data_IF_259780991360
#
_entry.id   IF_259780991360
#
_cell.length_a   1.000
_cell.length_b   1.000
_cell.length_c   1.000
_cell.angle_alpha   90.00
_cell.angle_beta   90.00
_cell.angle_gamma   90.00
#
_symmetry.space_group_name_H-M   'P 1'
#
loop_
_entity.id
_entity.type
_entity.pdbx_description
1 polymer ?
#
# COMPACT_ATOMS: atom_id res chain seq x y z
N UNK A 1 11.74 -25.87 -22.44
CA UNK A 1 10.85 -24.31 -22.82
C UNK A 1 9.93 -24.05 -21.65
N UNK A 2 10.39 -23.04 -20.91
CA UNK A 2 9.22 -22.80 -19.70
C UNK A 2 7.75 -22.46 -20.27
N UNK A 3 6.61 -23.70 -19.68
CA UNK A 3 5.12 -22.88 -20.27
C UNK A 3 4.97 -21.48 -20.61
N UNK A 4 4.45 -21.08 -21.32
CA UNK A 4 3.94 -19.51 -21.50
C UNK A 4 2.86 -19.12 -20.11
N UNK A 5 3.04 -18.23 -19.27
CA UNK A 5 1.85 -17.70 -18.29
C UNK A 5 0.03 -17.96 -19.15
N UNK A 6 -0.52 -18.43 -18.04
CA UNK A 6 -1.85 -18.68 -17.86
C UNK A 6 -2.64 -16.65 -17.79
N UNK A 7 -3.05 -16.39 -18.94
CA UNK A 7 -3.37 -14.97 -18.33
C UNK A 7 -5.12 -14.76 -18.80
N UNK A 8 -5.93 -14.25 -17.39
CA UNK A 8 -7.04 -14.30 -17.90
C UNK A 8 -7.43 -12.88 -19.06
N UNK A 9 -8.74 -13.66 -19.16
CA UNK A 9 -8.68 -12.65 -20.75
C UNK A 9 -8.46 -10.72 -20.70
N UNK A 10 -7.94 -10.61 -21.45
CA UNK A 10 -7.73 -9.20 -21.71
C UNK A 10 -6.49 -9.14 -21.55
N UNK A 11 -5.38 -9.52 -20.62
CA UNK A 11 -4.43 -9.78 -19.75
C UNK A 11 -3.51 -10.18 -21.45
N UNK A 12 -2.34 -9.24 -20.69
CA UNK A 12 -1.19 -9.15 -21.71
C UNK A 12 -0.11 -9.61 -20.71
N UNK A 13 1.49 -10.01 -20.94
CA UNK A 13 2.35 -10.21 -20.28
C UNK A 13 2.75 -10.32 -18.67
N UNK A 14 2.63 -11.03 -17.70
CA UNK A 14 2.72 -11.38 -16.21
C UNK A 14 3.42 -10.22 -16.06
N UNK A 15 2.67 -9.21 -15.25
CA UNK A 15 3.33 -8.54 -14.23
C UNK A 15 3.11 -9.20 -13.29
N UNK A 16 4.08 -9.04 -12.15
CA UNK A 16 4.55 -9.70 -11.00
C UNK A 16 3.87 -10.39 -10.03
N UNK A 17 4.25 -10.98 -8.99
CA UNK A 17 3.49 -11.27 -7.33
C UNK A 17 3.00 -10.06 -7.38
N UNK A 18 1.48 -10.37 -7.00
CA UNK A 18 0.68 -9.29 -5.66
C UNK A 18 0.53 -9.95 -4.48
N UNK A 19 0.46 -10.89 -4.25
CA UNK A 19 0.35 -11.81 -2.87
C UNK A 19 0.71 -13.26 -3.07
N UNK A 20 1.18 -13.73 -2.19
CA UNK A 20 1.53 -15.27 -2.09
C UNK A 20 0.44 -15.91 -3.33
N UNK A 21 -0.56 -15.80 -3.36
CA UNK A 21 -1.87 -16.39 -3.46
C UNK A 21 -2.44 -15.55 -4.82
N UNK A 22 -2.42 -14.57 -4.91
CA UNK A 22 -2.37 -13.55 -6.31
C UNK A 22 -1.44 -13.10 -7.02
N UNK A 23 -1.91 -12.92 -8.34
CA UNK A 23 -0.83 -12.55 -9.69
C UNK A 23 -1.63 -11.36 -9.67
N UNK A 24 -0.70 -10.45 -10.51
CA UNK A 24 -1.62 -9.60 -11.35
C UNK A 24 -0.80 -9.26 -13.16
N UNK A 25 -1.90 -8.95 -14.13
CA UNK A 25 -0.78 -8.99 -15.35
C UNK A 25 -1.81 -7.43 -15.74
N UNK A 26 -1.04 -6.83 -16.73
CA UNK A 26 -1.23 -5.76 -17.23
C UNK A 26 -2.87 -5.87 -18.31
N UNK A 27 -3.69 -4.97 -18.70
CA UNK A 27 -4.21 -4.69 -19.25
C UNK A 27 -3.86 -4.78 -20.69
N UNK A 28 -5.15 -4.71 -21.87
CA UNK A 28 -4.20 -4.26 -22.88
C UNK A 28 -3.76 -2.93 -23.38
N UNK A 29 -4.92 -2.05 -22.79
CA UNK A 29 -4.65 -0.48 -22.84
C UNK A 29 -3.16 0.09 -21.73
N UNK A 30 -3.11 -0.94 -21.03
CA UNK A 30 -1.82 -0.70 -20.32
C UNK A 30 -2.27 0.45 -19.15
N UNK A 31 -3.46 0.86 -18.54
CA UNK A 31 -3.45 1.61 -17.75
C UNK A 31 -4.05 1.01 -16.84
N UNK A 32 -4.47 -0.17 -16.62
CA UNK A 32 -4.81 -0.54 -15.08
C UNK A 32 -4.05 -2.31 -14.90
N UNK A 33 -4.51 -3.09 -14.00
CA UNK A 33 -4.21 -4.44 -13.76
C UNK A 33 -4.95 -5.42 -13.34
N UNK A 34 -5.10 -6.19 -13.74
CA UNK A 34 -5.87 -7.72 -13.21
C UNK A 34 -5.26 -8.57 -12.67
N UNK A 35 -5.93 -8.09 -10.84
CA UNK A 35 -5.55 -9.17 -10.04
C UNK A 35 -6.10 -10.83 -10.10
N UNK A 36 -5.66 -11.61 -10.20
CA UNK A 36 -6.07 -13.07 -10.39
C UNK A 36 -5.55 -13.64 -9.54
N UNK A 37 -6.18 -15.21 -9.03
CA UNK A 37 -5.55 -16.49 -8.67
C UNK A 37 -4.17 -16.55 -9.32
N UNK A 38 -3.36 -17.27 -8.45
CA UNK A 38 -1.56 -17.70 -8.85
C UNK A 38 -2.10 -18.64 -9.60
N UNK A 39 -3.01 -19.90 -9.77
CA UNK A 39 -3.08 -21.07 -10.15
C UNK A 39 -3.99 -21.18 -11.00
N UNK A 40 -4.75 -19.87 -11.14
CA UNK A 40 -5.62 -19.31 -12.45
C UNK A 40 -5.29 -20.37 -13.52
N UNK A 41 -6.96 -20.93 -14.11
CA UNK A 41 -7.11 -21.73 -15.57
C UNK A 41 -8.31 -21.35 -15.90
N UNK A 42 -8.18 -21.43 -17.07
CA UNK A 42 -9.25 -20.97 -18.16
C UNK A 42 -10.36 -22.32 -18.14
N UNK A 43 -11.45 -22.47 -18.17
CA UNK A 43 -12.00 -23.67 -18.67
C UNK A 43 -11.59 -24.29 -19.70
N UNK A 44 -11.39 -23.74 -20.65
CA UNK A 44 -10.82 -23.98 -22.01
C UNK A 44 -9.21 -24.72 -22.21
N UNK A 45 -8.72 -24.63 -21.12
CA UNK A 45 -7.43 -25.16 -20.94
C UNK A 45 -7.68 -26.95 -20.50
N UNK A 46 -6.75 -27.54 -21.37
CA UNK A 46 -7.23 -28.72 -20.88
C UNK A 46 -6.85 -29.70 -19.89
N UNK A 47 -5.84 -28.70 -18.53
CA UNK A 47 -5.69 -29.09 -17.45
C UNK A 47 -6.36 -28.44 -16.74
N UNK A 48 -7.97 -27.73 -16.97
CA UNK A 48 -9.03 -27.02 -16.16
C UNK A 48 -9.39 -28.45 -15.40
N UNK A 49 -9.65 -28.59 -14.13
CA UNK A 49 -10.40 -29.50 -13.71
C UNK A 49 -11.77 -28.76 -13.09
N UNK A 50 -13.08 -29.15 -12.94
CA UNK A 50 -14.26 -28.69 -12.49
C UNK A 50 -14.00 -28.76 -11.10
N UNK A 51 -13.87 -27.77 -10.40
CA UNK A 51 -14.36 -27.52 -9.00
C UNK A 51 -15.26 -28.23 -8.32
N UNK A 52 -16.45 -28.56 -9.00
CA UNK A 52 -17.12 -29.58 -8.10
C UNK A 52 -17.71 -30.61 -8.43
N UNK A 53 -16.62 -31.24 -8.89
CA UNK A 53 -16.60 -32.48 -9.41
C UNK A 53 -15.82 -33.91 -9.56
N UNK A 54 -14.18 -33.14 -9.22
CA UNK A 54 -12.68 -33.58 -9.31
C UNK A 54 -12.24 -33.91 -7.38
N UNK A 55 -11.66 -34.67 -7.50
CA UNK A 55 -11.15 -35.39 -6.03
C UNK A 55 -9.89 -34.14 -6.14
N UNK A 56 -9.35 -33.86 -7.01
CA UNK A 56 -8.45 -32.67 -6.67
C UNK A 56 -9.51 -31.37 -6.74
N UNK A 57 -10.76 -31.20 -6.30
CA UNK A 57 -11.51 -29.98 -5.59
C UNK A 57 -10.35 -29.29 -4.53
N UNK A 58 -9.65 -29.71 -4.35
CA UNK A 58 -8.17 -28.90 -3.24
C UNK A 58 -7.17 -28.48 -3.79
N UNK A 59 -6.83 -28.33 -4.72
CA UNK A 59 -6.67 -27.99 -6.01
C UNK A 59 -7.32 -26.20 -6.63
N UNK A 60 -8.39 -25.90 -5.80
CA UNK A 60 -9.26 -24.70 -5.20
C UNK A 60 -8.10 -24.37 -4.47
N UNK A 61 -7.50 -23.35 -4.38
CA UNK A 61 -7.86 -22.08 -4.55
C UNK A 61 -8.78 -21.27 -3.99
N UNK A 62 -9.13 -21.90 -2.38
CA UNK A 62 -9.42 -21.75 -1.36
C UNK A 62 -9.09 -20.19 -0.55
N UNK A 63 -8.24 -20.23 -0.36
CA UNK A 63 -7.10 -19.39 0.07
C UNK A 63 -7.10 -17.93 -1.46
N UNK A 64 -6.77 -18.63 -2.07
CA UNK A 64 -6.50 -17.20 -3.28
C UNK A 64 -7.60 -16.89 -3.81
N UNK A 65 -8.80 -17.33 -3.74
CA UNK A 65 -10.27 -16.88 -4.40
C UNK A 65 -11.35 -16.09 -2.95
N UNK A 66 -10.87 -16.71 -2.03
CA UNK A 66 -10.74 -16.15 -0.63
C UNK A 66 -10.24 -14.80 -0.61
N UNK A 67 -9.36 -14.48 -0.69
CA UNK A 67 -8.59 -13.20 -0.97
C UNK A 67 -8.71 -12.33 -1.99
N UNK A 68 -9.15 -13.16 -2.91
CA UNK A 68 -9.64 -12.46 -4.05
C UNK A 68 -10.94 -11.55 -3.86
N UNK A 69 -11.69 -12.71 -2.97
CA UNK A 69 -13.20 -12.31 -2.44
C UNK A 69 -13.15 -11.16 -1.91
N UNK A 70 -12.17 -11.25 -0.62
CA UNK A 70 -12.48 -10.21 0.47
C UNK A 70 -11.60 -9.09 -0.62
N UNK A 71 -10.91 -8.82 -1.19
CA UNK A 71 -10.52 -7.83 -2.23
C UNK A 71 -11.70 -6.77 -2.64
N UNK A 72 -12.50 -7.76 -3.39
CA UNK A 72 -13.16 -7.31 -3.68
C UNK A 72 -14.49 -6.81 -3.35
N UNK A 73 -14.75 -7.13 -1.65
CA UNK A 73 -15.26 -6.84 -0.69
C UNK A 73 -15.13 -5.62 -0.23
N UNK A 74 -13.67 -5.53 0.16
CA UNK A 74 -13.53 -4.28 0.69
C UNK A 74 -13.45 -2.65 -0.47
N UNK A 75 -13.51 -3.21 -1.88
CA UNK A 75 -13.68 -2.43 -2.37
C UNK A 75 -15.09 -1.92 -2.99
N UNK A 76 -16.20 -3.27 -2.95
CA UNK A 76 -17.55 -2.70 -2.32
C UNK A 76 -18.17 -1.60 -1.45
N UNK A 77 -17.32 -2.26 -0.62
CA UNK A 77 -17.33 -1.13 0.67
C UNK A 77 -16.70 0.15 1.19
N UNK A 78 -15.50 0.51 -0.03
CA UNK A 78 -15.34 1.59 -0.37
C UNK A 78 -16.50 2.24 -1.21
N UNK A 79 -17.12 1.48 -2.19
CA UNK A 79 -18.54 1.96 -2.67
C UNK A 79 -19.47 2.54 -2.67
N UNK A 80 -19.96 2.06 -1.37
CA UNK A 80 -21.10 2.01 -0.42
C UNK A 80 -21.66 3.28 -0.08
N UNK A 81 -20.38 4.04 -0.07
CA UNK A 81 -20.82 5.68 0.50
C UNK A 81 -19.65 6.38 0.27
N UNK A 82 -20.46 7.69 -0.18
CA UNK A 82 -19.27 8.93 -0.74
C UNK A 82 -18.41 9.35 0.62
N UNK A 83 -17.46 9.79 -0.01
CA UNK A 83 -16.26 9.64 -1.34
C UNK A 83 -16.40 8.49 -1.32
N UNK A 84 -16.43 7.35 -2.95
CA UNK A 84 -16.14 6.64 -3.34
C UNK A 84 -15.25 5.94 -3.53
N UNK A 85 -14.26 6.99 -3.04
CA UNK A 85 -12.46 6.85 -3.50
C UNK A 85 -11.93 7.85 -3.64
N UNK A 86 -10.40 7.64 -2.86
CA UNK A 86 -9.11 8.48 -2.40
C UNK A 86 -7.99 8.88 -3.11
N UNK A 87 -7.67 9.31 -3.70
CA UNK A 87 -6.25 9.60 -4.65
C UNK A 87 -5.23 8.87 -4.16
N UNK A 88 -5.19 8.68 -2.88
CA UNK A 88 -3.77 8.06 -2.09
C UNK A 88 -4.88 6.73 -1.79
N UNK A 89 -5.48 5.95 -2.23
CA UNK A 89 -6.06 4.48 -2.30
C UNK A 89 -6.27 3.54 -3.27
N UNK A 90 -5.60 2.85 -4.05
CA UNK A 90 -5.58 1.98 -5.06
C UNK A 90 -7.25 2.18 -5.57
N UNK A 91 -7.36 2.63 -6.77
CA UNK A 91 -8.74 2.85 -7.13
C UNK A 91 -9.43 1.82 -8.13
N UNK A 92 -10.59 0.95 -7.92
CA UNK A 92 -10.95 -0.30 -8.38
C UNK A 92 -11.53 0.71 -10.35
N UNK A 93 -10.88 -0.21 -10.99
CA UNK A 93 -11.47 0.38 -12.20
C UNK A 93 -13.21 -0.46 -12.50
N UNK A 94 -13.08 -1.33 -12.55
CA UNK A 94 -14.66 -2.35 -12.59
C UNK A 94 -14.00 -3.64 -12.68
N UNK A 95 -14.77 -4.82 -12.58
CA UNK A 95 -14.99 -6.18 -12.33
C UNK A 95 -15.00 -6.83 -13.84
N UNK A 96 -14.09 -8.05 -13.89
CA UNK A 96 -14.27 -8.26 -15.68
C UNK A 96 -15.44 -9.08 -15.50
N UNK A 97 -16.22 -8.96 -16.68
CA UNK A 97 -17.70 -9.65 -16.83
C UNK A 97 -17.46 -11.08 -16.78
N UNK A 98 -16.25 -11.49 -17.42
CA UNK A 98 -16.33 -13.05 -18.26
C UNK A 98 -15.88 -13.88 -16.80
N UNK A 99 -14.52 -13.02 -15.67
CA UNK A 99 -13.81 -14.03 -14.71
C UNK A 99 -14.43 -13.63 -13.39
N UNK A 100 -15.22 -11.93 -13.21
CA UNK A 100 -15.30 -10.96 -12.22
C UNK A 100 -14.03 -10.83 -11.23
N UNK A 101 -13.16 -10.79 -11.90
CA UNK A 101 -11.42 -10.53 -11.45
C UNK A 101 -11.77 -9.29 -11.57
N UNK A 102 -10.77 -8.03 -10.32
CA UNK A 102 -11.12 -7.09 -9.92
C UNK A 102 -10.01 -6.60 -11.11
N UNK A 103 -10.31 -5.12 -11.92
CA UNK A 103 -9.78 -4.47 -12.59
C UNK A 103 -9.28 -3.73 -11.82
N UNK A 104 -8.01 -3.18 -11.04
CA UNK A 104 -7.91 -1.87 -10.65
C UNK A 104 -6.49 -0.77 -11.35
N UNK A 105 -6.45 0.34 -10.92
CA UNK A 105 -5.72 1.18 -11.17
C UNK A 105 -4.13 0.37 -11.36
N UNK A 106 -3.44 0.65 -12.37
CA UNK A 106 -2.06 0.45 -12.18
C UNK A 106 -1.37 1.71 -12.16
N UNK A 107 0.24 1.82 -11.02
CA UNK A 107 0.75 2.57 -10.63
C UNK A 107 2.05 2.72 -10.73
N UNK A 108 2.43 3.57 -11.08
CA UNK A 108 4.05 3.65 -12.00
C UNK A 108 5.19 3.41 -11.73
N UNK A 109 5.54 3.82 -10.31
CA UNK A 109 6.66 4.08 -10.11
C UNK A 109 7.08 2.57 -9.20
N UNK A 110 6.29 2.21 -8.95
CA UNK A 110 6.15 0.68 -7.62
C UNK A 110 5.99 0.96 -6.48
N UNK A 111 6.54 -0.28 -5.36
CA UNK A 111 6.56 0.35 -4.12
C UNK A 111 7.80 1.16 -3.31
N UNK A 112 7.43 2.00 -2.56
CA UNK A 112 8.18 3.21 -1.62
C UNK A 112 9.25 2.34 -1.57
N UNK A 113 9.41 0.66 -1.03
CA UNK A 113 10.32 0.30 -0.47
C UNK A 113 11.76 0.01 -1.50
N UNK A 114 11.11 -0.39 -2.90
CA UNK A 114 12.45 -0.77 -3.93
C UNK A 114 12.82 0.79 -4.52
N UNK A 115 11.85 1.65 -4.29
CA UNK A 115 11.93 2.91 -4.94
C UNK A 115 13.25 3.88 -4.44
N UNK A 116 13.02 3.65 -2.52
CA UNK A 116 14.04 4.51 -1.77
C UNK A 116 15.58 3.60 -1.82
N UNK A 117 15.46 2.45 -2.23
CA UNK A 117 17.04 1.33 -2.23
C UNK A 117 17.20 1.93 -3.78
N UNK A 118 16.34 1.95 -4.62
CA UNK A 118 17.20 2.30 -6.32
C UNK A 118 17.51 3.97 -5.87
N UNK A 119 17.24 4.84 -5.05
CA UNK A 119 17.06 6.27 -5.10
C UNK A 119 17.44 6.77 -3.33
N UNK A 120 18.67 6.40 -3.34
CA UNK A 120 19.10 6.91 -1.68
C UNK A 120 19.16 8.25 -1.18
N UNK A 121 18.58 8.60 -0.62
CA UNK A 121 18.12 9.97 -0.24
C UNK A 121 17.67 11.06 -1.47
N UNK A 122 16.46 10.84 -1.96
CA UNK A 122 15.52 11.06 -2.95
C UNK A 122 15.41 12.58 -2.28
N UNK A 123 16.10 13.80 -3.20
CA UNK A 123 15.61 14.99 -2.73
C UNK A 123 15.08 15.97 -3.97
N UNK A 124 13.98 16.52 -3.81
CA UNK A 124 13.13 17.42 -4.47
C UNK A 124 13.05 18.59 -3.81
N UNK A 125 13.41 19.50 -5.23
CA UNK A 125 13.13 20.84 -4.21
C UNK A 125 11.64 21.54 -4.04
N UNK A 126 11.52 21.76 -2.79
CA UNK A 126 10.30 22.57 -2.68
C UNK A 126 9.55 22.97 -3.34
N UNK A 127 8.17 23.58 -3.61
CA UNK A 127 7.50 24.19 -4.78
C UNK A 127 7.83 26.04 -4.27
N UNK A 128 8.57 26.09 -3.31
CA UNK A 128 8.82 27.53 -2.65
C UNK A 128 10.27 27.84 -3.43
N UNK A 129 11.22 26.73 -4.09
CA UNK A 129 11.93 26.99 -4.50
C UNK A 129 13.15 26.84 -3.14
N UNK A 130 13.18 26.96 -2.20
CA UNK A 130 13.43 26.22 -1.15
C UNK A 130 14.28 24.43 -1.07
N UNK A 131 15.43 24.61 -0.88
CA UNK A 131 16.35 23.32 -0.80
C UNK A 131 16.01 22.24 0.87
N UNK A 132 14.26 21.71 0.92
CA UNK A 132 14.15 21.42 1.75
C UNK A 132 14.29 19.53 1.50
N UNK A 133 15.23 19.66 2.05
CA UNK A 133 15.57 17.63 1.51
C UNK A 133 14.86 16.69 1.72
N UNK A 134 13.28 17.03 2.91
CA UNK A 134 12.72 16.14 3.24
C UNK A 134 11.23 16.47 3.13
N UNK A 135 11.24 16.91 1.60
CA UNK A 135 10.15 17.79 1.36
C UNK A 135 9.12 16.63 0.79
N UNK A 136 9.93 16.37 -0.12
CA UNK A 136 8.84 14.61 -0.47
C UNK A 136 8.61 13.16 0.72
N UNK A 137 9.85 13.21 1.38
CA UNK A 137 9.12 12.16 2.68
C UNK A 137 8.11 12.42 3.25
N UNK A 138 7.64 14.26 3.62
CA UNK A 138 6.49 14.89 4.77
C UNK A 138 5.83 14.71 3.41
N UNK A 139 5.37 14.86 2.19
CA UNK A 139 4.60 14.48 1.21
C UNK A 139 3.75 13.64 1.56
N UNK A 140 5.14 12.16 1.38
CA UNK A 140 4.69 10.98 1.42
C UNK A 140 3.89 10.52 2.91
N UNK A 141 4.12 10.90 3.89
CA UNK A 141 3.86 10.46 5.12
C UNK A 141 2.38 11.20 4.66
N UNK A 142 2.22 12.68 4.37
CA UNK A 142 0.87 13.18 4.43
C UNK A 142 -0.14 12.60 3.49
N UNK A 143 0.63 12.18 2.41
CA UNK A 143 -0.96 11.52 1.56
C UNK A 143 -0.86 9.90 2.26
N UNK A 144 -0.02 9.07 2.55
CA UNK A 144 -0.49 7.99 3.49
C UNK A 144 -1.22 7.84 4.47
N UNK A 145 -1.07 9.04 5.85
CA UNK A 145 -1.84 9.37 6.48
C UNK A 145 -3.17 9.89 5.99
N UNK A 146 -3.58 10.68 5.07
CA UNK A 146 -4.76 10.87 4.16
C UNK A 146 -4.95 9.77 3.66
N UNK A 147 -4.68 8.45 3.07
CA UNK A 147 -5.33 7.59 3.07
C UNK A 147 -5.78 6.55 3.91
N UNK A 148 -4.96 6.63 4.56
CA UNK A 148 -5.66 5.69 6.34
C UNK A 148 -6.84 5.95 6.46
N UNK A 149 -6.64 7.86 6.77
CA UNK A 149 -7.89 8.56 7.59
C UNK A 149 -9.23 8.36 6.59
N UNK A 150 -9.07 8.44 5.43
CA UNK A 150 -9.93 8.06 4.17
C UNK A 150 -10.84 6.71 4.47
N UNK A 151 -9.56 5.36 5.06
CA UNK A 151 -10.45 3.88 4.92
C UNK A 151 -10.89 3.91 6.58
N UNK A 152 -9.94 4.25 7.23
CA UNK A 152 -10.65 4.68 8.46
C UNK A 152 -12.19 5.07 8.42
N UNK A 153 -12.42 6.30 8.18
CA UNK A 153 -13.91 6.76 7.77
C UNK A 153 -14.92 5.72 7.26
N UNK A 154 -15.03 4.55 6.37
CA UNK A 154 -15.20 3.35 6.11
C UNK A 154 -15.48 2.31 6.93
N UNK A 155 -14.83 2.32 8.21
CA UNK A 155 -14.52 1.26 9.07
C UNK A 155 -13.58 0.54 8.55
N UNK A 156 -12.46 0.52 7.46
CA UNK A 156 -11.46 -0.43 7.10
C UNK A 156 -10.04 0.11 7.78
N UNK A 157 -9.92 -1.08 8.07
CA UNK A 157 -8.63 -1.08 9.04
C UNK A 157 -7.52 -1.15 8.27
N UNK A 158 -6.59 -0.68 7.76
CA UNK A 158 -5.37 -1.33 6.51
C UNK A 158 -4.35 -2.24 6.84
N UNK A 159 -3.91 -2.88 8.02
CA UNK A 159 -3.37 -3.56 8.81
C UNK A 159 -2.04 -4.06 8.27
N UNK A 160 -1.86 -3.60 6.97
CA UNK A 160 -0.66 -4.28 5.71
C UNK A 160 0.27 -2.90 5.36
N UNK A 161 0.13 -2.05 6.30
CA UNK A 161 1.09 -1.18 6.19
C UNK A 161 2.49 -1.15 6.05
N UNK A 162 3.28 -1.01 4.86
CA UNK A 162 4.92 -1.23 5.25
C UNK A 162 5.27 -0.24 3.91
N UNK A 163 6.49 -0.03 3.07
CA UNK A 163 7.03 0.33 2.21
C UNK A 163 6.80 -0.39 1.12
N UNK A 164 6.22 -1.50 1.18
CA UNK A 164 5.86 -2.74 -0.01
C UNK A 164 4.50 -2.09 -0.11
N UNK A 165 3.67 -1.56 0.34
CA UNK A 165 2.27 -1.51 0.11
C UNK A 165 1.82 0.12 0.18
N UNK A 166 2.88 0.32 0.03
CA UNK A 166 2.98 2.32 -0.92
C UNK A 166 3.39 1.99 -2.19
N UNK A 167 2.87 2.63 -2.87
CA UNK A 167 3.11 2.82 -4.22
C UNK A 167 3.37 4.20 -4.25
N UNK A 168 4.10 4.62 -5.33
CA UNK A 168 4.37 5.77 -6.33
C UNK A 168 3.68 6.31 -7.40
N UNK A 169 2.94 7.01 -7.53
CA UNK A 169 2.73 7.69 -9.10
C UNK A 169 3.74 8.42 -9.81
N UNK A 170 3.45 8.58 -11.02
CA UNK A 170 4.17 9.38 -12.02
C UNK A 170 4.42 10.88 -11.33
N UNK A 171 3.52 10.74 -10.52
CA UNK A 171 4.15 12.10 -9.81
C UNK A 171 4.47 12.52 -8.28
N UNK A 172 5.24 11.11 -8.29
CA UNK A 172 5.76 10.88 -6.95
C UNK A 172 4.83 11.03 -5.80
N UNK A 173 3.14 10.85 -5.81
CA UNK A 173 2.48 10.53 -5.15
C UNK A 173 2.88 9.35 -4.07
N UNK A 174 2.03 9.25 -2.95
CA UNK A 174 2.07 7.87 -2.20
C UNK A 174 0.38 7.48 -2.34
N UNK A 175 0.31 6.41 -2.42
CA UNK A 175 -0.93 5.48 -2.90
C UNK A 175 -0.58 4.02 -1.85
N UNK A 176 -1.74 4.06 -1.52
CA UNK A 176 -2.15 2.89 -0.53
C UNK A 176 -2.27 1.10 -1.35
N UNK A 177 -1.60 0.66 -1.92
CA UNK A 177 -2.36 -0.76 -2.22
C UNK A 177 -2.37 -1.73 -1.53
N UNK A 178 -2.68 -3.16 -2.40
CA UNK A 178 -2.76 -4.15 -1.34
C UNK A 178 -4.10 -4.39 -0.47
N UNK A 179 -4.83 -3.68 -0.81
CA UNK A 179 -6.54 -3.98 0.14
C UNK A 179 -6.86 -4.91 0.42
N UNK A 180 -6.75 -6.54 -0.37
CA UNK A 180 -6.56 -8.01 0.86
C UNK A 180 -6.46 -8.35 1.68
N UNK A 181 -5.13 -7.55 2.58
CA UNK A 181 -4.54 -7.10 3.69
C UNK A 181 -5.65 -6.46 5.17
N UNK A 182 -6.49 -5.73 4.39
CA UNK A 182 -7.23 -5.07 5.28
C UNK A 182 -8.43 -5.62 5.64
N UNK A 183 -8.75 -5.41 7.13
CA UNK A 183 -9.68 -5.97 7.89
C UNK A 183 -10.97 -4.77 7.94
N UNK A 184 -11.71 -5.90 8.40
CA UNK A 184 -13.27 -4.84 8.24
C UNK A 184 -14.60 -5.40 9.36
N UNK A 185 -14.78 -4.81 10.38
CA UNK A 185 -15.55 -4.73 11.61
C UNK A 185 -14.66 -6.15 12.12
N UNK A 186 -15.54 -7.23 12.54
CA UNK A 186 -15.05 -8.22 13.15
C UNK A 186 -13.83 -9.88 12.09
N UNK A 187 -13.84 -9.28 11.02
CA UNK A 187 -13.38 -9.80 9.80
C UNK A 187 -12.03 -9.21 9.72
N UNK A 188 -10.48 -9.99 10.03
CA UNK A 188 -9.56 -9.68 9.48
C UNK A 188 -9.20 -9.72 8.29
N UNK A 189 -8.21 -9.45 7.79
CA UNK A 189 -7.61 -9.48 6.35
C UNK A 189 -6.73 -10.77 6.57
N UNK A 190 -6.26 -11.09 5.45
CA UNK A 190 -5.70 -11.89 5.03
C UNK A 190 -3.91 -12.01 5.20
N UNK A 191 -3.93 -13.18 6.05
CA UNK A 191 -2.42 -13.96 6.54
C UNK A 191 -1.30 -13.78 5.52
N UNK A 192 -0.80 -12.58 4.92
CA UNK A 192 -0.23 -12.63 3.63
C UNK A 192 1.16 -12.04 3.63
N UNK A 193 2.34 -11.83 2.79
CA UNK A 193 3.83 -12.06 2.85
C UNK A 193 3.83 -10.26 3.24
N UNK A 194 3.06 -9.25 3.18
CA UNK A 194 3.12 -7.94 4.24
C UNK A 194 3.14 -8.24 5.36
N UNK A 195 3.85 -8.63 6.12
CA UNK A 195 3.48 -7.96 7.19
C UNK A 195 4.06 -6.68 7.39
N UNK A 196 3.41 -6.04 7.63
CA UNK A 196 2.74 -4.81 8.06
C UNK A 196 3.72 -4.53 9.22
N UNK A 197 3.89 -3.09 9.99
CA UNK A 197 4.45 -2.76 11.17
C UNK A 197 3.10 -3.33 11.66
N UNK A 198 3.30 -4.44 12.76
CA UNK A 198 2.63 -4.72 14.10
C UNK A 198 2.25 -4.11 14.82
N UNK A 199 1.52 -3.37 15.29
CA UNK A 199 1.16 -3.11 16.72
C UNK A 199 1.68 -3.98 17.81
N UNK A 200 2.47 -4.20 18.99
CA UNK A 200 2.28 -4.81 20.42
C UNK A 200 1.27 -4.83 20.71
N UNK A 201 0.21 -4.54 20.44
CA UNK A 201 -1.39 -4.44 20.79
C UNK A 201 -2.03 -5.63 19.78
N UNK A 202 -1.53 -6.36 18.82
CA UNK A 202 -2.12 -7.28 17.51
C UNK A 202 -2.08 -8.60 18.21
N UNK A 203 -3.30 -8.79 18.67
CA UNK A 203 -4.16 -10.19 18.67
C UNK A 203 -4.27 -10.84 17.60
N UNK A 204 -3.58 -11.82 17.00
CA UNK A 204 -4.12 -13.17 15.82
C UNK A 204 -5.94 -13.62 16.15
N UNK A 205 -6.33 -13.31 17.31
CA UNK A 205 -7.69 -13.79 17.08
C UNK A 205 -8.79 -12.49 18.72
N UNK A 206 -9.57 -12.64 18.62
CA UNK A 206 -10.94 -12.11 19.28
C UNK A 206 -10.48 -12.68 20.92
N UNK A 207 -10.21 -11.86 21.64
CA UNK A 207 -10.09 -11.88 22.80
C UNK A 207 -11.67 -12.53 23.32
N UNK A 208 -11.52 -13.94 23.94
CA UNK A 208 -13.29 -14.59 24.36
C UNK A 208 -14.15 -13.37 24.81
N UNK A 209 -13.47 -12.66 25.88
CA UNK A 209 -13.81 -11.84 27.19
C UNK A 209 -14.20 -9.97 26.00
N UNK A 210 -13.20 -9.64 25.02
CA UNK A 210 -14.01 -8.63 23.85
C UNK A 210 -13.88 -9.05 22.26
N UNK A 211 -14.71 -10.01 22.40
CA UNK A 211 -14.76 -10.48 20.63
C UNK A 211 -14.76 -9.19 19.37
N UNK A 212 -15.44 -7.99 19.79
CA UNK A 212 -15.71 -7.29 19.14
C UNK A 212 -14.59 -5.60 18.82
N UNK A 213 -13.52 -5.77 19.50
CA UNK A 213 -12.68 -4.90 19.70
C UNK A 213 -10.86 -5.18 19.53
N UNK A 214 -10.67 -6.22 19.02
CA UNK A 214 -9.32 -6.52 18.98
C UNK A 214 -9.18 -6.15 17.27
N UNK A 215 -9.58 -5.51 16.55
CA UNK A 215 -9.46 -4.41 15.36
C UNK A 215 -9.84 -3.32 15.27
N UNK A 216 -8.64 -2.58 15.35
CA UNK A 216 -8.57 -0.98 16.05
C UNK A 216 -7.88 -0.16 14.89
N UNK A 217 -8.88 0.98 14.66
CA UNK A 217 -7.81 1.98 13.99
C UNK A 217 -6.37 2.19 14.48
N UNK A 218 -6.20 2.09 15.65
CA UNK A 218 -5.03 1.95 16.99
C UNK A 218 -3.73 1.27 16.09
N UNK A 219 -4.23 -0.04 15.34
CA UNK A 219 -3.02 -0.58 14.75
C UNK A 219 -2.43 -0.03 13.39
N UNK A 220 -3.34 0.38 12.99
CA UNK A 220 -2.70 1.60 11.50
C UNK A 220 -1.98 2.36 12.04
N UNK A 221 -2.48 3.18 13.11
CA UNK A 221 -1.69 4.46 13.80
C UNK A 221 -0.32 4.11 14.49
N UNK A 222 -0.32 3.15 14.66
CA UNK A 222 1.19 2.06 15.65
C UNK A 222 1.94 2.29 14.04
N UNK A 223 1.37 1.35 12.99
CA UNK A 223 2.12 1.32 11.88
C UNK A 223 2.65 2.12 10.96
N UNK A 224 1.74 3.48 11.24
CA UNK A 224 2.05 4.81 10.42
C UNK A 224 3.31 5.29 11.39
N UNK A 225 3.28 5.39 12.69
CA UNK A 225 4.45 5.79 13.19
C UNK A 225 5.74 5.18 13.18
N UNK A 226 5.79 3.91 12.56
CA UNK A 226 7.01 2.82 12.31
C UNK A 226 7.10 3.32 10.92
N UNK A 227 6.51 3.36 10.00
CA UNK A 227 6.47 3.91 8.42
C UNK A 227 7.17 5.31 8.74
N UNK A 228 6.84 6.19 9.32
CA UNK A 228 6.98 7.74 9.31
C UNK A 228 8.48 7.61 10.05
N UNK A 229 8.96 6.59 11.20
CA UNK A 229 10.39 6.66 11.48
C UNK A 229 11.24 6.20 10.41
N UNK A 230 10.93 4.76 9.95
CA UNK A 230 11.59 4.69 8.43
C UNK A 230 11.88 5.59 7.58
N UNK A 231 10.53 6.56 7.05
CA UNK A 231 10.76 7.47 5.99
C UNK A 231 12.13 8.60 6.77
N UNK A 232 12.04 8.96 8.23
CA UNK A 232 12.86 10.14 8.37
C UNK A 232 13.93 9.64 8.75
N UNK A 233 14.53 8.43 9.25
CA UNK A 233 15.37 7.17 9.99
C UNK A 233 16.23 6.44 8.74
N UNK A 234 15.60 6.53 7.72
CA UNK A 234 15.77 5.67 6.61
C UNK A 234 16.44 4.11 7.10
N UNK A 235 16.08 3.78 8.23
CA UNK A 235 16.37 2.21 8.81
C UNK A 235 14.99 1.60 9.21
N UNK A 236 14.79 0.65 8.81
CA UNK A 236 13.48 0.01 9.38
C UNK A 236 13.32 -0.53 10.82
N UNK A 237 12.77 0.02 11.58
CA UNK A 237 11.84 0.27 13.04
C UNK A 237 12.63 -1.46 13.00
N UNK A 238 13.78 -1.93 13.91
CA UNK A 238 13.81 -3.42 14.78
C UNK A 238 12.42 -3.66 15.16
N UNK A 239 11.91 -4.94 14.53
CA UNK A 239 11.28 -5.40 15.29
C UNK A 239 11.28 -5.93 16.81
N UNK A 240 12.32 -6.66 16.91
CA UNK A 240 12.83 -6.86 18.24
C UNK A 240 13.40 -6.17 19.38
N UNK A 241 13.86 -4.50 19.10
CA UNK A 241 13.58 -3.45 19.75
C UNK A 241 12.72 -3.29 20.61
N UNK A 242 12.42 -2.96 21.82
CA UNK A 242 11.55 -2.50 22.54
C UNK A 242 11.16 -1.46 22.20
N UNK A 243 9.32 -0.59 22.49
CA UNK A 243 9.43 0.62 22.11
C UNK A 243 9.63 1.15 23.18
N UNK A 244 10.46 1.13 24.09
CA UNK A 244 11.52 2.61 24.78
C UNK A 244 12.70 2.74 24.37
N UNK A 245 13.16 1.53 23.60
CA UNK A 245 15.03 1.62 23.18
C UNK A 245 14.36 2.49 22.17
N UNK A 246 13.47 2.08 21.29
CA UNK A 246 12.97 2.85 19.95
C UNK A 246 13.06 4.45 20.11
N UNK A 247 12.04 4.44 21.32
CA UNK A 247 11.66 6.29 22.12
C UNK A 247 12.93 6.91 22.06
N UNK A 248 13.72 6.37 23.02
CA UNK A 248 15.10 6.97 23.10
C UNK A 248 15.46 7.29 22.04
N UNK A 249 15.94 6.97 20.69
CA UNK A 249 16.44 7.65 19.84
C UNK A 249 15.57 8.87 19.46
N UNK A 250 14.65 8.89 19.73
CA UNK A 250 14.12 10.26 19.03
C UNK A 250 14.23 11.85 19.89
N UNK A 251 14.53 12.92 19.26
CA UNK A 251 14.67 14.24 19.63
C UNK A 251 13.23 14.90 20.20
N UNK A 252 12.86 14.61 21.67
CA UNK A 252 11.67 15.51 22.20
C UNK A 252 11.86 16.54 21.79
N UNK A 253 12.63 17.26 21.37
CA UNK A 253 12.28 18.64 20.63
C UNK A 253 11.36 18.94 19.19
N UNK A 254 12.00 17.92 18.35
CA UNK A 254 11.60 17.51 16.87
C UNK A 254 10.01 17.18 16.90
N UNK A 255 9.33 18.17 16.33
CA UNK A 255 7.79 18.05 16.08
C UNK A 255 7.48 16.49 15.40
N UNK A 256 8.45 16.27 14.21
CA UNK A 256 7.68 15.63 13.48
C UNK A 256 8.02 14.11 14.50
N UNK A 257 9.35 13.74 15.53
CA UNK A 257 9.74 12.90 16.20
C UNK A 257 8.36 12.56 17.53
N UNK A 258 7.88 13.63 18.14
CA UNK A 258 6.49 13.89 18.75
C UNK A 258 5.51 13.06 18.21
N UNK A 259 5.38 13.22 16.45
CA UNK A 259 3.76 12.62 15.87
C UNK A 259 4.19 10.61 16.09
N UNK A 260 5.51 10.18 15.73
CA UNK A 260 5.88 9.25 15.83
C UNK A 260 5.53 8.60 17.12
N UNK A 261 6.03 9.05 18.21
CA UNK A 261 6.10 9.02 19.56
C UNK A 261 4.92 8.74 19.63
N UNK A 262 3.72 9.69 19.54
CA UNK A 262 2.47 9.73 19.75
C UNK A 262 1.43 8.57 18.64
N UNK A 263 2.13 8.21 17.77
CA UNK A 263 1.70 6.85 17.08
C UNK A 263 1.72 5.73 18.03
N UNK A 264 2.99 5.57 18.19
CA UNK A 264 3.76 4.50 19.26
C UNK A 264 2.63 4.37 20.68
N UNK A 265 2.24 5.54 20.70
CA UNK A 265 1.87 6.00 23.04
C UNK A 265 0.50 5.70 22.48
N UNK A 266 -0.10 5.21 21.63
CA UNK A 266 -1.29 5.54 21.42
C UNK A 266 -2.32 6.73 21.66
N UNK A 267 -1.86 8.02 21.76
CA UNK A 267 -2.04 9.05 22.10
C UNK A 267 -2.81 10.01 20.96
N UNK A 268 -3.04 9.61 20.08
CA UNK A 268 -3.84 9.88 19.12
C UNK A 268 -5.05 8.97 18.50
N UNK A 269 -6.42 9.44 18.97
CA UNK A 269 -8.00 8.39 18.46
C UNK A 269 -8.35 8.41 17.18
N UNK A 270 -7.37 8.80 16.20
CA UNK A 270 -7.72 9.17 15.21
C UNK A 270 -6.82 9.48 13.95
N UNK A 271 -6.66 8.76 12.63
CA UNK A 271 -5.56 9.39 11.79
C UNK A 271 -5.84 10.39 10.86
N UNK A 272 -7.10 11.38 11.31
CA UNK A 272 -7.22 12.51 11.06
C UNK A 272 -6.58 13.52 12.40
N UNK A 273 -6.54 12.74 12.88
CA UNK A 273 -5.85 14.30 14.11
C UNK A 273 -4.00 14.18 13.41
N UNK A 274 -3.06 12.67 13.48
CA UNK A 274 -2.28 12.71 12.48
C UNK A 274 -2.00 13.60 11.30
N UNK A 275 -2.81 13.41 10.83
CA UNK A 275 -3.13 14.06 9.43
C UNK A 275 -2.84 16.01 9.59
N UNK A 276 -3.41 16.71 10.61
CA UNK A 276 -3.58 17.80 10.86
C UNK A 276 -1.98 17.94 12.09
N UNK A 277 -1.82 17.72 12.61
CA UNK A 277 -0.35 17.35 13.16
C UNK A 277 0.37 17.49 12.39
N UNK A 278 0.44 16.71 11.17
CA UNK A 278 1.63 16.64 10.07
C UNK A 278 1.65 17.93 9.50
N UNK A 279 0.33 18.46 8.76
CA UNK A 279 -0.08 19.72 8.40
C UNK A 279 0.57 20.46 9.23
N UNK A 280 0.14 20.63 10.43
CA UNK A 280 1.11 21.91 11.01
C UNK A 280 2.68 21.96 11.11
N UNK A 281 3.06 20.87 11.19
CA UNK A 281 4.69 20.62 11.34
C UNK A 281 5.68 21.01 9.91
N UNK A 282 4.93 20.52 8.87
CA UNK A 282 5.16 20.87 7.88
C UNK A 282 4.96 22.33 6.88
N UNK A 283 3.76 22.70 7.20
CA UNK A 283 3.28 24.58 6.88
C UNK A 283 4.99 25.34 8.01
N UNK A 284 4.78 24.93 9.62
CA UNK A 284 5.90 25.18 10.15
C UNK A 284 7.22 25.02 9.53
N UNK A 285 7.65 24.40 8.53
CA UNK A 285 8.47 24.54 8.21
C UNK A 285 8.93 25.44 6.89
N UNK A 286 8.04 25.68 6.43
CA UNK A 286 8.03 26.80 5.25
C UNK A 286 7.15 25.67 3.92
N UNK A 287 6.71 24.67 3.82
CA UNK A 287 6.54 24.20 2.97
C UNK A 287 4.69 24.32 2.75
N UNK A 288 4.98 24.87 1.72
CA UNK A 288 3.04 24.69 1.39
C UNK A 288 2.56 23.52 1.40
N UNK A 289 0.98 23.84 1.73
CA UNK A 289 0.33 22.10 1.51
C UNK A 289 -0.54 22.53 0.88
N UNK A 290 -1.64 22.05 -0.25
CA UNK A 290 -2.93 21.80 -0.77
C UNK A 290 -3.68 20.78 -0.74
N UNK A 291 -4.56 20.79 0.13
CA UNK A 291 -5.31 19.75 0.84
C UNK A 291 -4.42 18.61 1.43
N UNK A 292 -4.26 17.35 1.03
CA UNK A 292 -3.21 16.48 1.39
C UNK A 292 -2.10 16.39 1.05
N UNK A 293 -1.79 17.16 0.16
CA UNK A 293 -0.19 17.29 -1.05
C UNK A 293 0.54 17.99 -0.41
N UNK A 294 1.65 18.09 -0.73
CA UNK A 294 3.12 18.79 -0.13
C UNK A 294 3.29 19.54 -1.63
N UNK A 295 3.51 20.81 -1.67
CA UNK A 295 3.75 21.34 -3.25
C UNK A 295 4.99 21.31 -3.00
N UNK A 296 5.76 20.40 -4.31
CA UNK A 296 6.73 20.35 -4.65
C UNK A 296 6.96 20.52 -6.51
N UNK A 297 8.25 21.14 -6.76
CA UNK A 297 8.51 21.61 -7.30
C UNK A 297 8.41 20.69 -9.14
N UNK A 298 8.27 21.08 -9.89
CA UNK A 298 7.92 20.22 -11.88
C UNK A 298 9.35 19.67 -11.81
N UNK A 299 10.24 19.76 -11.09
CA UNK A 299 11.55 18.73 -10.98
C UNK A 299 11.27 17.48 -10.36
N UNK A 300 9.87 17.20 -10.07
CA UNK A 300 9.78 16.23 -10.22
C UNK A 300 9.76 15.25 -11.47
N UNK A 301 8.70 15.85 -12.28
CA UNK A 301 9.20 15.61 -13.66
C UNK A 301 10.75 15.27 -14.19
N UNK A 302 11.28 15.91 -13.92
CA UNK A 302 13.33 15.74 -13.81
C UNK A 302 13.55 14.71 -13.09
N UNK A 303 12.94 13.89 -12.37
CA UNK A 303 13.49 12.67 -11.51
C UNK A 303 13.32 11.31 -12.46
N UNK A 304 12.41 11.66 -13.35
CA UNK A 304 12.56 10.37 -15.08
C UNK A 304 13.94 10.79 -15.15
N UNK A 305 14.37 12.20 -15.50
CA UNK A 305 15.55 12.38 -16.48
C UNK A 305 17.02 12.15 -15.88
N UNK A 306 17.05 12.16 -14.53
CA UNK A 306 18.31 11.83 -13.26
C UNK A 306 18.79 10.59 -13.20
N UNK A 307 18.51 9.80 -14.02
CA UNK A 307 19.08 8.31 -14.70
C UNK A 307 19.32 7.35 -13.52
N UNK A 308 18.58 7.12 -12.88
CA UNK A 308 18.67 5.69 -11.82
C UNK A 308 17.39 4.44 -12.38
N UNK A 309 16.35 5.04 -12.37
CA UNK A 309 14.99 4.17 -13.29
C UNK A 309 15.45 4.22 -14.94
N UNK A 310 16.03 4.96 -15.72
CA UNK A 310 16.38 4.58 -17.20
C UNK A 310 17.27 3.27 -16.89
N UNK A 311 18.07 3.04 -16.38
CA UNK A 311 18.69 1.63 -16.58
C UNK A 311 18.22 0.36 -15.83
N UNK A 312 16.73 0.42 -15.38
CA UNK A 312 16.23 -0.88 -14.92
C UNK A 312 15.00 -0.97 -16.59
N UNK A 313 14.17 0.01 -16.54
CA UNK A 313 13.42 -0.03 -17.71
C UNK A 313 14.02 -0.81 -18.91
N UNK A 314 15.31 -0.35 -18.97
CA UNK A 314 16.03 -0.73 -20.60
C UNK A 314 16.36 -2.00 -20.61
N UNK A 315 16.36 -2.62 -19.08
CA UNK A 315 17.04 -4.04 -19.13
C UNK A 315 16.02 -4.96 -19.67
N UNK A 316 14.60 -4.54 -18.93
CA UNK A 316 13.00 -5.18 -19.53
C UNK A 316 12.92 -5.51 -20.96
N UNK A 317 12.93 -3.73 -21.54
CA UNK A 317 12.34 -3.65 -23.16
C UNK A 317 13.93 -3.96 -23.73
N UNK A 318 15.09 -4.25 -23.21
CA UNK A 318 15.90 -4.46 -24.08
C UNK A 318 16.74 -6.09 -24.29
N UNK A 319 15.83 -7.30 -23.76
CA UNK A 319 16.23 -8.45 -23.84
C UNK A 319 15.40 -8.74 -25.09
N UNK A 320 14.85 -8.46 -26.33
CA UNK A 320 13.85 -9.06 -27.52
C UNK A 320 15.10 -8.26 -28.43
N UNK A 321 15.66 -9.50 -28.55
CA UNK A 321 16.66 -8.90 -30.30
C UNK A 321 17.50 -10.09 -30.20
#
# INVERSE_FOLDING_TARGET
MAARPILPPTGIEPSDQYSHELRICRTSDKNSVIIYPRLYRPQNDPRYEDPAESCMAWQNQEDGMDQLNWLKKVHEIIGESQPTSHPRVQRLVEFQPETGFPVVEYVEKGDLYSFLRANPKPTVPSGTGSNQPSALKFRWALNIASGLAFLHSKNIIFQGLSPNTVHLRADLSATLVNLDVAAYREQGGTDDIAIGYRSPDWDDCALAEQPETWITPRQDLYAFGSLLYYLLMEQDPDQWEDEEEMRDQLDEEDEMDEIIRKCWMREFEAMSEVVEALKGVIVGQGLDVNGDDVVVDDSVARFEAAGIFAKMVRETDGSSS
#
